data_IF_704383050295
#
_entry.id   IF_704383050295
#
_cell.length_a   1.000
_cell.length_b   1.000
_cell.length_c   1.000
_cell.angle_alpha   90.00
_cell.angle_beta   90.00
_cell.angle_gamma   90.00
#
_symmetry.space_group_name_H-M   'P 1'
#
loop_
_entity.id
_entity.type
_entity.pdbx_description
1 polymer ?
#
# COMPACT_ATOMS: atom_id res chain seq x y z
N UNK A 1 -3.90 -9.12 -14.96
CA UNK A 1 -5.04 -8.66 -13.31
C UNK A 1 -4.42 -9.69 -12.61
N UNK A 2 -4.59 -8.86 -11.56
CA UNK A 2 -3.81 -9.28 -10.25
C UNK A 2 -5.61 -8.95 -9.70
N UNK A 3 -5.79 -9.95 -8.60
CA UNK A 3 -7.34 -10.21 -7.92
C UNK A 3 -6.97 -10.16 -6.54
N UNK A 4 -6.39 -10.38 -5.88
CA UNK A 4 -5.68 -10.44 -4.59
C UNK A 4 -4.46 -10.25 -4.14
N UNK A 5 -4.11 -8.93 -3.84
CA UNK A 5 -2.72 -7.83 -2.88
C UNK A 5 -3.04 -8.25 -1.41
N UNK A 6 -1.68 -9.03 -0.89
CA UNK A 6 -1.90 -8.09 0.40
C UNK A 6 -0.81 -8.23 1.06
N UNK A 7 -0.35 -7.35 1.71
CA UNK A 7 1.15 -7.59 2.39
C UNK A 7 0.72 -7.85 4.27
N UNK A 8 2.01 -7.97 4.66
CA UNK A 8 2.11 -8.34 6.67
C UNK A 8 3.56 -7.90 6.45
N UNK A 9 3.67 -6.84 7.17
CA UNK A 9 4.78 -5.48 7.45
C UNK A 9 5.73 -6.48 8.78
N UNK A 10 6.79 -6.13 8.88
CA UNK A 10 7.38 -6.20 9.85
C UNK A 10 8.91 -5.50 9.92
N UNK A 11 8.85 -4.31 11.30
CA UNK A 11 9.51 -3.49 11.74
C UNK A 11 10.74 -4.20 11.92
N UNK A 12 11.76 -3.89 11.52
CA UNK A 12 13.14 -4.23 12.10
C UNK A 12 13.95 -2.94 11.95
N UNK A 13 14.22 -2.67 13.30
CA UNK A 13 15.40 -1.92 13.94
C UNK A 13 16.60 -2.28 13.88
N UNK A 14 17.54 -1.34 12.48
CA UNK A 14 19.23 -1.88 12.64
C UNK A 14 19.51 -0.60 13.01
N UNK A 15 20.60 -0.05 14.32
CA UNK A 15 21.14 1.42 14.13
C UNK A 15 19.96 2.31 14.36
N UNK A 16 20.30 3.25 13.62
CA UNK A 16 19.16 4.80 13.62
C UNK A 16 18.46 4.51 12.27
N UNK A 17 18.19 3.07 11.57
CA UNK A 17 17.59 2.94 10.12
C UNK A 17 16.72 2.02 10.61
N UNK A 18 15.44 2.62 10.43
CA UNK A 18 14.39 1.73 10.26
C UNK A 18 14.13 1.04 9.12
N UNK A 19 14.33 -0.32 8.86
CA UNK A 19 14.23 -0.44 7.33
C UNK A 19 12.92 -1.93 7.82
N UNK A 20 11.26 -1.07 6.92
CA UNK A 20 9.94 -2.04 6.98
C UNK A 20 10.46 -3.21 5.39
N UNK A 21 10.71 -4.12 6.15
CA UNK A 21 10.14 -5.62 5.09
C UNK A 21 8.43 -6.03 5.23
N UNK A 22 8.05 -5.82 4.13
CA UNK A 22 6.37 -6.76 3.76
C UNK A 22 6.60 -8.05 3.04
N UNK A 23 6.06 -8.98 3.31
CA UNK A 23 5.93 -10.04 2.30
C UNK A 23 4.31 -9.74 2.15
N UNK A 24 4.61 -9.84 0.84
CA UNK A 24 3.08 -9.29 -0.16
C UNK A 24 3.21 -10.66 -0.90
N UNK A 25 1.88 -10.95 -0.90
CA UNK A 25 1.17 -12.13 -1.29
C UNK A 25 0.65 -11.64 -2.66
N UNK A 26 0.66 -12.40 -3.71
CA UNK A 26 -0.34 -11.97 -5.03
C UNK A 26 -0.68 -12.91 -5.28
N UNK A 27 -2.46 -13.41 -5.39
CA UNK A 27 -3.30 -14.40 -6.43
C UNK A 27 -3.49 -13.87 -7.68
N UNK A 28 -3.62 -14.36 -8.89
CA UNK A 28 -4.46 -13.54 -10.03
C UNK A 28 -5.74 -14.39 -9.92
N UNK A 29 -6.33 -15.44 -10.10
CA UNK A 29 -7.28 -16.39 -9.89
C UNK A 29 -7.64 -16.75 -8.81
N UNK A 30 -8.99 -17.13 -8.65
CA UNK A 30 -9.49 -18.14 -6.96
C UNK A 30 -8.36 -19.36 -7.38
N UNK A 31 -7.92 -19.97 -8.35
CA UNK A 31 -7.29 -21.21 -8.26
C UNK A 31 -5.86 -21.26 -8.73
N UNK A 32 -5.10 -19.70 -8.78
CA UNK A 32 -3.91 -20.05 -9.00
C UNK A 32 -3.22 -19.99 -7.70
N UNK A 33 -2.03 -20.78 -8.01
CA UNK A 33 -1.24 -20.28 -7.06
C UNK A 33 -0.46 -18.87 -5.93
N UNK A 34 -0.14 -19.22 -5.19
CA UNK A 34 0.07 -17.69 -4.61
C UNK A 34 1.86 -17.77 -5.08
N UNK A 35 2.22 -16.17 -5.35
CA UNK A 35 3.08 -16.07 -5.33
C UNK A 35 3.78 -14.67 -4.37
N UNK A 36 4.49 -15.73 -3.19
CA UNK A 36 5.00 -14.62 -2.45
C UNK A 36 6.29 -13.92 -2.96
N UNK A 37 6.39 -13.10 -2.05
CA UNK A 37 7.51 -11.91 -2.19
C UNK A 37 8.05 -11.09 -1.54
N UNK A 38 9.19 -10.84 -1.60
CA UNK A 38 9.49 -9.86 0.16
C UNK A 38 9.79 -8.29 -0.90
N UNK A 39 9.44 -7.63 0.04
CA UNK A 39 9.49 -6.26 -0.25
C UNK A 39 10.52 -5.09 0.95
N UNK A 40 11.02 -4.41 0.29
CA UNK A 40 11.58 -3.35 1.78
C UNK A 40 11.09 -2.18 1.09
N UNK A 41 11.13 -1.78 2.16
CA UNK A 41 10.68 -0.22 2.07
C UNK A 41 11.66 0.75 2.96
N UNK A 42 12.03 1.71 1.96
CA UNK A 42 12.84 2.59 2.59
C UNK A 42 12.32 4.13 3.13
N UNK A 43 11.67 4.58 3.86
CA UNK A 43 10.95 5.95 4.11
C UNK A 43 12.00 7.20 4.17
N UNK A 44 11.51 8.37 3.84
CA UNK A 44 12.06 9.50 3.58
C UNK A 44 11.20 10.53 3.15
N UNK A 45 11.45 11.59 3.08
CA UNK A 45 10.47 13.31 3.08
C UNK A 45 11.14 13.65 1.63
N UNK A 46 9.57 13.89 1.55
CA UNK A 46 9.39 14.72 0.28
C UNK A 46 9.57 16.15 0.47
N UNK A 47 10.06 16.58 -0.65
CA UNK A 47 10.35 17.98 -0.78
C UNK A 47 9.13 18.92 -0.58
N UNK A 48 8.96 19.78 -0.08
CA UNK A 48 7.82 20.81 -0.13
C UNK A 48 8.31 22.38 -0.02
N UNK A 49 7.73 22.86 -0.56
CA UNK A 49 8.30 24.30 -1.27
C UNK A 49 8.10 25.31 -0.19
N UNK A 50 7.36 25.03 1.10
CA UNK A 50 7.23 25.71 2.03
C UNK A 50 7.72 25.75 3.54
N UNK A 51 8.53 24.22 3.57
CA UNK A 51 8.90 24.22 5.17
C UNK A 51 9.42 22.67 5.06
N UNK A 52 9.93 22.44 5.66
CA UNK A 52 11.07 20.83 6.34
C UNK A 52 9.78 20.26 6.94
N UNK A 53 9.53 18.95 6.54
CA UNK A 53 8.78 18.29 7.23
C UNK A 53 8.93 17.82 8.43
N UNK A 54 8.54 17.74 9.58
CA UNK A 54 9.17 16.47 10.94
C UNK A 54 9.61 15.27 10.69
N UNK A 55 8.22 14.70 10.53
CA UNK A 55 8.08 13.30 10.06
C UNK A 55 8.55 12.76 8.08
N UNK A 56 8.56 11.53 7.76
CA UNK A 56 9.04 10.54 7.22
C UNK A 56 7.67 10.72 6.36
N UNK A 57 7.23 11.23 5.07
CA UNK A 57 6.03 10.89 4.58
C UNK A 57 5.69 9.93 3.17
N UNK A 58 6.68 9.99 2.43
CA UNK A 58 6.95 8.90 1.71
C UNK A 58 8.05 7.92 1.59
N UNK A 59 7.97 6.70 1.12
CA UNK A 59 8.57 5.47 0.96
C UNK A 59 8.98 5.00 -0.40
N UNK A 60 10.19 4.20 -0.52
CA UNK A 60 10.94 3.75 -1.58
C UNK A 60 10.82 1.98 -1.47
N UNK A 61 9.67 1.39 -2.48
CA UNK A 61 10.05 0.14 -2.19
C UNK A 61 10.63 -0.73 -3.16
N UNK A 62 11.21 -1.55 -2.92
CA UNK A 62 11.81 -2.83 -3.59
C UNK A 62 11.84 -3.87 -3.31
N UNK A 63 12.40 -4.75 -3.76
CA UNK A 63 12.45 -6.27 -4.13
C UNK A 63 14.27 -6.39 -3.29
N UNK A 64 14.91 -5.13 -3.82
CA UNK A 64 16.27 -5.96 -3.13
C UNK A 64 16.12 -4.47 -1.74
N UNK A 65 16.89 -5.38 -0.94
CA UNK A 65 17.40 -4.42 0.05
C UNK A 65 18.38 -3.55 -0.32
N UNK A 66 17.81 -2.09 0.59
CA UNK A 66 18.62 -0.65 0.67
C UNK A 66 18.97 -0.09 -1.15
N UNK A 67 18.12 -0.67 -2.04
CA UNK A 67 17.98 0.03 -3.11
C UNK A 67 17.82 1.19 -3.29
N UNK A 68 18.66 1.81 -4.03
CA UNK A 68 18.27 3.42 -4.54
C UNK A 68 17.17 3.62 -5.62
N UNK A 69 17.05 2.47 -6.10
CA UNK A 69 15.36 2.52 -7.29
C UNK A 69 14.50 1.45 -6.88
N UNK A 70 13.17 1.90 -7.20
CA UNK A 70 11.93 1.26 -6.93
C UNK A 70 10.80 2.32 -6.98
N UNK A 71 9.68 1.48 -6.66
CA UNK A 71 8.24 2.07 -6.79
C UNK A 71 8.31 3.15 -5.62
N UNK A 72 8.21 4.48 -5.86
CA UNK A 72 8.13 5.32 -5.00
C UNK A 72 6.58 5.70 -4.66
N UNK A 73 6.13 5.78 -2.97
CA UNK A 73 4.65 6.10 -2.42
C UNK A 73 4.82 7.28 -1.47
N UNK A 74 3.75 7.70 -1.84
CA UNK A 74 3.39 9.33 -0.88
C UNK A 74 2.13 8.49 0.29
N UNK A 75 2.36 8.76 1.23
CA UNK A 75 1.02 8.27 2.03
C UNK A 75 0.26 9.82 2.44
N UNK A 76 -0.91 9.52 1.61
CA UNK A 76 -2.10 10.80 1.42
C UNK A 76 -2.58 10.88 2.78
N UNK A 77 -3.10 9.15 3.54
CA UNK A 77 -4.29 9.45 4.62
C UNK A 77 -3.66 7.74 5.04
N UNK A 78 -3.43 7.75 6.63
CA UNK A 78 -3.58 6.72 7.87
C UNK A 78 -4.25 7.14 8.80
N UNK A 79 -5.53 6.32 8.96
CA UNK A 79 -6.05 6.30 10.72
C UNK A 79 -5.58 5.60 11.40
N UNK A 80 -4.35 4.61 11.15
CA UNK A 80 -3.81 3.64 11.06
C UNK A 80 -4.55 2.34 12.36
N UNK A 81 -5.71 2.78 11.54
CA UNK A 81 -6.90 1.80 12.39
C UNK A 81 -7.30 0.56 11.01
N UNK A 82 -7.90 1.14 10.17
CA UNK A 82 -8.52 0.92 9.70
C UNK A 82 -8.55 1.11 7.73
N UNK A 83 -7.52 1.66 7.27
CA UNK A 83 -7.14 2.09 5.97
C UNK A 83 -5.72 2.69 6.10
N UNK A 84 -5.30 2.90 4.72
CA UNK A 84 -4.13 3.47 4.52
C UNK A 84 -4.43 4.25 2.57
N UNK A 85 -4.14 5.01 2.39
CA UNK A 85 -4.11 6.17 1.58
C UNK A 85 -2.62 6.57 1.42
N UNK A 86 -2.10 5.86 0.04
CA UNK A 86 -0.60 6.19 -0.87
C UNK A 86 -0.99 6.29 -1.92
N UNK A 87 -0.32 7.45 -2.56
CA UNK A 87 0.33 8.19 -3.96
C UNK A 87 1.37 7.53 -4.72
N UNK A 88 1.41 6.78 -5.83
CA UNK A 88 2.57 6.29 -6.47
C UNK A 88 2.76 7.64 -7.46
N UNK A 89 3.76 7.55 -7.21
CA UNK A 89 5.11 9.09 -7.30
C UNK A 89 5.48 9.04 -8.34
N UNK A 90 5.85 8.04 -9.25
CA UNK A 90 6.61 7.38 -10.63
C UNK A 90 5.80 7.53 -11.70
N UNK A 91 4.28 7.23 -11.92
CA UNK A 91 3.49 7.03 -12.70
C UNK A 91 2.93 8.62 -13.48
N UNK A 92 3.47 9.23 -15.11
CA UNK A 92 3.35 10.72 -15.52
C UNK A 92 1.63 10.46 -15.49
N UNK A 93 1.06 9.60 -15.76
CA UNK A 93 -0.63 9.61 -16.45
C UNK A 93 -1.73 8.97 -15.78
N UNK A 94 -2.17 9.56 -15.02
CA UNK A 94 -3.29 9.09 -14.10
C UNK A 94 -2.96 9.28 -12.25
N UNK A 95 -4.76 9.09 -11.78
CA UNK A 95 -4.44 9.22 -10.42
C UNK A 95 -3.85 7.91 -9.51
N UNK A 96 -2.69 7.70 -9.82
CA UNK A 96 -2.21 6.32 -9.29
C UNK A 96 -2.00 6.25 -7.55
N UNK A 97 -3.47 6.06 -7.01
CA UNK A 97 -3.33 5.81 -5.47
C UNK A 97 -3.68 4.23 -5.41
N UNK A 98 -3.25 3.85 -4.28
CA UNK A 98 -3.29 2.09 -3.70
C UNK A 98 -4.22 2.61 -2.44
N UNK A 99 -5.50 1.80 -2.16
CA UNK A 99 -6.23 2.17 -0.95
C UNK A 99 -5.93 0.55 -0.28
N UNK A 100 -5.40 0.81 0.82
CA UNK A 100 -5.03 -0.55 1.52
C UNK A 100 -5.97 -0.56 2.99
N UNK A 101 -6.77 -2.12 2.97
CA UNK A 101 -7.52 -1.74 4.27
C UNK A 101 -6.58 -2.82 4.98
N UNK A 102 -6.76 -2.15 6.16
CA UNK A 102 -6.51 -3.37 7.32
C UNK A 102 -7.43 -4.39 7.83
N UNK A 103 -6.56 -5.40 8.16
CA UNK A 103 -7.31 -7.17 8.43
C UNK A 103 -8.71 -7.10 8.97
N UNK A 104 -8.83 -6.44 9.86
CA UNK A 104 -9.95 -6.05 11.26
C UNK A 104 -10.94 -5.41 9.94
N UNK A 105 -10.77 -4.16 9.32
CA UNK A 105 -11.94 -3.70 8.40
C UNK A 105 -12.23 -4.04 7.19
N UNK A 106 -11.43 -5.11 6.15
CA UNK A 106 -11.35 -6.03 5.45
C UNK A 106 -13.32 -6.41 5.34
N UNK A 107 -13.85 -6.78 6.31
CA UNK A 107 -15.19 -7.59 6.41
C UNK A 107 -16.10 -6.42 6.72
N UNK A 108 -16.13 -5.00 6.95
CA UNK A 108 -17.05 -4.72 6.89
C UNK A 108 -16.48 -3.23 5.18
N UNK A 109 -15.76 -3.49 4.57
CA UNK A 109 -15.52 -3.34 3.32
C UNK A 109 -15.03 -1.90 3.88
N UNK A 110 -14.92 -1.20 2.58
CA UNK A 110 -14.30 0.47 2.64
C UNK A 110 -15.02 1.21 3.68
N UNK A 111 -14.25 1.81 4.54
CA UNK A 111 -14.88 3.17 5.56
C UNK A 111 -15.44 4.17 5.14
N UNK A 112 -16.09 4.75 5.20
CA UNK A 112 -16.99 6.16 4.55
C UNK A 112 -16.02 7.75 4.46
N UNK A 113 -14.96 7.64 5.38
CA UNK A 113 -13.77 8.23 5.75
C UNK A 113 -12.65 8.23 4.52
N UNK A 114 -12.14 6.74 4.72
CA UNK A 114 -11.04 6.70 3.46
C UNK A 114 -11.81 6.84 2.10
N UNK A 115 -13.15 6.08 1.89
CA UNK A 115 -13.55 6.05 0.32
C UNK A 115 -14.00 7.68 0.03
N UNK A 116 -14.11 8.75 1.06
CA UNK A 116 -13.64 10.14 1.25
C UNK A 116 -13.05 10.78 0.23
N UNK A 117 -11.84 10.37 1.21
CA UNK A 117 -10.15 11.39 1.18
C UNK A 117 -9.72 10.50 -0.12
N UNK A 118 -9.65 9.17 -0.34
CA UNK A 118 -9.46 8.62 -1.51
C UNK A 118 -10.13 9.04 -2.97
N UNK A 119 -11.46 9.18 -2.78
CA UNK A 119 -11.97 9.73 -3.86
C UNK A 119 -11.49 11.53 -3.86
N UNK A 120 -11.34 12.18 -3.02
CA UNK A 120 -11.00 13.92 -3.41
C UNK A 120 -9.56 13.57 -3.87
N UNK A 121 -8.97 12.96 -3.50
CA UNK A 121 -7.47 12.85 -3.90
C UNK A 121 -6.74 12.17 -4.69
N UNK A 122 -7.68 11.06 -5.51
CA UNK A 122 -7.09 10.51 -6.09
C UNK A 122 -8.41 9.96 -8.01
N UNK A 123 -9.56 10.87 -7.45
CA UNK A 123 -10.80 10.15 -8.29
C UNK A 123 -11.39 11.62 -8.74
N UNK A 124 -10.36 12.72 -8.80
CA UNK A 124 -10.98 13.85 -9.26
C UNK A 124 -11.11 13.80 -11.10
N UNK A 125 -12.07 14.26 -11.44
CA UNK A 125 -12.70 14.13 -12.76
C UNK A 125 -12.59 12.64 -13.28
N UNK A 126 -12.53 12.01 -12.96
CA UNK A 126 -12.32 10.20 -14.03
C UNK A 126 -13.65 9.61 -12.68
N UNK A 127 -14.82 8.62 -12.90
CA UNK A 127 -15.27 8.12 -12.67
C UNK A 127 -15.15 6.52 -12.29
N UNK A 128 -13.88 6.42 -13.35
CA UNK A 128 -13.13 5.01 -13.05
C UNK A 128 -11.97 4.79 -12.84
N UNK A 129 -11.56 5.63 -12.15
CA UNK A 129 -10.65 5.75 -10.79
C UNK A 129 -10.77 4.30 -9.43
N UNK A 130 -11.18 3.60 -9.79
CA UNK A 130 -11.47 2.61 -8.65
C UNK A 130 -11.43 1.34 -9.64
N UNK A 131 -10.49 0.79 -9.25
CA UNK A 131 -9.87 -0.91 -9.50
C UNK A 131 -10.20 -1.75 -8.00
N UNK A 132 -10.75 -2.32 -8.22
CA UNK A 132 -11.11 -3.70 -6.83
C UNK A 132 -10.09 -4.52 -7.09
N UNK A 133 -9.29 -4.65 -5.74
CA UNK A 133 -7.84 -5.65 -5.96
C UNK A 133 -7.81 -6.60 -4.93
N UNK A 134 -8.69 -6.39 -4.29
CA UNK A 134 -9.21 -7.91 -3.06
C UNK A 134 -11.23 -8.13 -3.01
N UNK A 135 -10.68 -9.72 -3.05
CA UNK A 135 -12.20 -10.09 -2.75
C UNK A 135 -12.75 -10.87 -1.57
N UNK A 136 -13.72 -11.44 -0.49
CA UNK A 136 -13.85 -11.80 0.24
C UNK A 136 -12.86 -13.29 0.24
N UNK A 137 -13.04 -14.03 -0.91
CA UNK A 137 -12.65 -15.31 -1.20
C UNK A 137 -11.08 -15.33 -0.97
N UNK A 138 -10.25 -14.11 -0.80
CA UNK A 138 -9.03 -14.37 -0.93
C UNK A 138 -8.56 -14.32 0.67
N UNK A 139 -9.46 -13.99 1.64
CA UNK A 139 -9.32 -14.63 2.96
C UNK A 139 -9.69 -16.15 3.38
N UNK A 140 -9.74 -16.65 2.59
CA UNK A 140 -10.46 -17.92 2.76
C UNK A 140 -9.51 -19.31 2.72
N UNK A 141 -8.04 -18.63 1.98
CA UNK A 141 -7.62 -19.98 1.79
C UNK A 141 -5.70 -19.59 2.85
N UNK A 142 -5.94 -19.26 3.90
CA UNK A 142 -4.72 -18.61 4.55
C UNK A 142 -4.51 -18.35 5.70
N UNK A 143 -5.64 -19.64 6.20
CA UNK A 143 -5.94 -19.65 8.07
C UNK A 143 -5.27 -20.82 7.97
N UNK A 144 -4.03 -21.91 6.85
CA UNK A 144 -3.47 -22.84 6.56
C UNK A 144 -2.00 -22.63 7.46
N UNK A 145 -1.61 -21.31 7.15
CA UNK A 145 -0.22 -21.22 7.57
C UNK A 145 0.10 -19.75 7.26
N UNK A 146 -0.17 -19.40 8.76
CA UNK A 146 0.80 -18.23 9.97
C UNK A 146 1.63 -19.16 11.13
#
# INVERSE_FOLDING_TARGET
HTLCSMTKGETNQQGNVTNLSSNLVVREKKTSPEKPMTLYATPYKTETHATERENDNAMRVSKTKDAQSGKRYQLIYSDYHTCDILRVLDESSGPNCELYLHSKAVAGGVPPICEKVYGNACGKDDPSYKQQVYYSWCKNNMEGTI
#
